data_IF_100362702306
#
_entry.id   IF_100362702306
#
_cell.length_a   1.000
_cell.length_b   1.000
_cell.length_c   1.000
_cell.angle_alpha   90.00
_cell.angle_beta   90.00
_cell.angle_gamma   90.00
#
_symmetry.space_group_name_H-M   'P 1'
#
loop_
_entity.id
_entity.type
_entity.pdbx_description
1 polymer ?
#
# COMPACT_ATOMS: atom_id res chain seq x y z
N UNK A 1 7.73 -39.77 7.14
CA UNK A 1 8.61 -38.65 7.56
C UNK A 1 7.35 -37.58 6.94
N UNK A 2 6.94 -36.98 7.90
CA UNK A 2 6.06 -35.67 7.63
C UNK A 2 6.61 -34.37 6.80
N UNK A 3 6.49 -34.14 5.00
CA UNK A 3 6.27 -33.25 4.80
C UNK A 3 5.55 -31.83 4.63
N UNK A 4 6.44 -30.93 6.11
CA UNK A 4 6.39 -29.68 6.19
C UNK A 4 6.62 -29.14 4.88
N UNK A 5 4.87 -28.63 4.51
CA UNK A 5 4.81 -27.28 3.25
C UNK A 5 5.68 -26.25 3.50
N UNK A 6 6.95 -25.78 3.02
CA UNK A 6 7.26 -24.74 3.47
C UNK A 6 6.49 -23.12 2.97
N UNK A 7 5.70 -22.93 4.12
CA UNK A 7 4.86 -21.68 3.98
C UNK A 7 5.73 -20.83 3.17
N UNK A 8 5.74 -20.59 2.30
CA UNK A 8 6.43 -18.78 1.43
C UNK A 8 5.41 -18.00 1.85
N UNK A 9 6.00 -16.57 2.95
CA UNK A 9 5.26 -15.63 3.06
C UNK A 9 4.75 -15.51 2.02
N UNK A 10 3.32 -14.60 2.49
CA UNK A 10 2.59 -13.52 1.95
C UNK A 10 3.45 -12.29 0.90
N UNK A 11 3.65 -12.55 -0.34
CA UNK A 11 3.81 -11.58 -0.16
C UNK A 11 2.68 -10.25 -1.07
N UNK A 12 2.55 -9.25 -1.09
CA UNK A 12 2.11 -7.75 -0.78
C UNK A 12 2.26 -7.18 -2.53
N UNK A 13 1.43 -6.82 -3.43
CA UNK A 13 1.65 -6.50 -4.38
C UNK A 13 0.50 -5.02 -4.21
N UNK A 14 0.58 -4.01 -4.60
CA UNK A 14 -0.13 -2.92 -4.83
C UNK A 14 -0.06 -2.23 -5.84
N UNK A 15 -1.03 -1.48 -6.40
CA UNK A 15 -1.58 -0.35 -7.10
C UNK A 15 -2.51 0.55 -6.52
N UNK A 16 -1.73 1.91 -6.88
CA UNK A 16 -2.78 3.19 -6.99
C UNK A 16 -2.91 3.69 -8.20
N UNK A 17 -4.39 4.04 -8.26
CA UNK A 17 -4.65 5.29 -9.93
C UNK A 17 -5.83 6.51 -8.63
N UNK A 18 -5.43 7.58 -9.18
CA UNK A 18 -6.44 8.39 -9.06
C UNK A 18 -6.72 9.45 -10.35
N UNK A 19 -7.69 9.94 -10.43
CA UNK A 19 -8.06 10.77 -11.69
C UNK A 19 -8.73 11.60 -11.10
N UNK A 20 -8.75 12.73 -12.07
CA UNK A 20 -9.59 14.32 -12.04
C UNK A 20 -11.31 14.17 -12.06
N UNK A 21 -11.41 13.39 -12.85
CA UNK A 21 -12.99 12.75 -13.39
C UNK A 21 -12.83 14.16 -14.82
N UNK A 22 -14.30 14.17 -15.07
CA UNK A 22 -14.80 15.17 -16.14
C UNK A 22 -14.49 16.56 -15.85
N UNK A 23 -14.91 16.81 -14.57
CA UNK A 23 -15.81 18.36 -13.72
C UNK A 23 -14.78 19.18 -13.23
N UNK A 24 -13.70 18.40 -12.76
CA UNK A 24 -13.04 19.04 -11.78
C UNK A 24 -11.63 19.65 -12.21
N UNK A 25 -11.15 21.13 -11.93
CA UNK A 25 -9.99 21.59 -12.67
C UNK A 25 -8.54 21.23 -11.96
N UNK A 26 -9.17 20.50 -10.93
CA UNK A 26 -7.71 19.86 -10.14
C UNK A 26 -8.47 18.59 -9.64
N UNK A 27 -7.83 17.59 -9.10
CA UNK A 27 -7.12 16.92 -8.43
C UNK A 27 -6.77 16.53 -7.11
N UNK A 28 -7.82 16.63 -6.32
CA UNK A 28 -7.45 17.15 -5.02
C UNK A 28 -7.55 15.58 -4.47
N UNK A 29 -7.89 14.00 -4.56
CA UNK A 29 -7.63 12.89 -3.91
C UNK A 29 -6.25 12.77 -3.51
N UNK A 30 -6.27 12.20 -2.24
CA UNK A 30 -4.60 12.01 -2.11
C UNK A 30 -4.83 10.53 -1.36
N UNK A 31 -3.91 9.59 -2.13
CA UNK A 31 -3.33 8.66 -1.42
C UNK A 31 -1.90 8.37 -0.57
N UNK A 32 -2.25 7.31 0.54
CA UNK A 32 -0.68 7.11 1.70
C UNK A 32 -0.92 5.78 1.59
N UNK A 33 0.15 5.11 1.36
CA UNK A 33 0.87 4.10 1.85
C UNK A 33 2.16 3.89 2.65
N UNK A 34 1.57 2.92 4.25
CA UNK A 34 2.77 2.84 4.73
C UNK A 34 3.40 1.50 4.92
N UNK A 35 4.50 1.31 5.20
CA UNK A 35 5.11 0.04 5.58
C UNK A 35 5.54 0.22 6.84
N UNK A 36 5.47 -0.11 8.05
CA UNK A 36 6.19 0.39 9.50
C UNK A 36 6.24 -1.13 9.90
N UNK A 37 7.18 -1.28 10.98
CA UNK A 37 7.45 -2.16 12.45
C UNK A 37 7.34 -1.28 13.86
N UNK A 38 7.94 -1.90 14.61
CA UNK A 38 8.07 -0.96 15.84
C UNK A 38 9.41 -0.13 16.05
N UNK A 39 9.90 0.30 15.01
CA UNK A 39 11.04 0.78 14.74
C UNK A 39 11.06 1.90 13.57
N UNK A 40 10.53 1.88 12.32
CA UNK A 40 10.47 2.52 11.43
C UNK A 40 9.33 2.19 10.61
N UNK A 41 9.01 4.07 9.96
CA UNK A 41 7.95 3.81 9.19
C UNK A 41 8.79 4.42 7.74
N UNK A 42 8.22 3.67 6.61
CA UNK A 42 8.36 3.97 5.25
C UNK A 42 7.56 4.58 4.60
N UNK A 43 7.38 5.60 3.58
CA UNK A 43 6.04 6.31 3.00
C UNK A 43 6.19 5.56 1.48
N UNK A 44 5.39 4.43 1.12
CA UNK A 44 5.55 3.39 -0.35
C UNK A 44 4.95 4.51 -1.42
N UNK A 45 5.29 4.06 -2.76
CA UNK A 45 4.56 4.41 -3.98
C UNK A 45 3.84 4.03 -4.60
N UNK A 46 2.87 4.31 -5.20
CA UNK A 46 1.88 4.12 -5.60
C UNK A 46 1.83 2.67 -6.18
N UNK A 47 2.52 2.26 -6.61
CA UNK A 47 3.16 0.86 -7.13
C UNK A 47 3.82 0.36 -6.20
N UNK A 48 4.03 -1.04 -5.78
CA UNK A 48 4.97 -2.07 -5.76
C UNK A 48 4.85 -3.04 -5.36
N UNK A 49 5.75 -3.97 -4.88
CA UNK A 49 5.65 -5.42 -4.03
C UNK A 49 6.78 -5.43 -2.82
N UNK A 50 5.91 -6.29 -1.63
CA UNK A 50 7.12 -6.20 -0.06
C UNK A 50 6.44 -7.68 0.02
N UNK A 51 7.18 -8.28 0.57
CA UNK A 51 7.17 -9.17 1.93
C UNK A 51 6.12 -8.87 2.86
N UNK A 52 5.64 -9.47 3.26
CA UNK A 52 4.82 -9.32 4.64
C UNK A 52 5.00 -10.65 6.14
N UNK A 53 6.74 -11.01 5.87
CA UNK A 53 7.04 -11.20 7.31
C UNK A 53 7.23 -10.92 8.06
N UNK A 54 7.57 -9.34 8.11
CA UNK A 54 8.37 -8.67 8.70
C UNK A 54 8.16 -6.97 8.87
N UNK A 55 7.09 -6.90 8.27
CA UNK A 55 6.83 -5.58 8.15
C UNK A 55 4.98 -5.51 8.27
N UNK A 56 4.13 -4.50 8.92
CA UNK A 56 2.72 -4.17 8.62
C UNK A 56 3.16 -3.24 7.36
N UNK A 57 1.73 -3.46 6.99
CA UNK A 57 1.31 -2.30 6.15
C UNK A 57 -0.11 -1.65 6.39
N UNK A 58 -0.09 -0.23 5.53
CA UNK A 58 -1.98 0.33 5.69
C UNK A 58 -1.50 1.09 4.65
N UNK A 59 -2.80 1.32 4.06
CA UNK A 59 -3.14 2.31 2.89
C UNK A 59 -4.28 2.65 3.48
N UNK A 60 -4.05 4.24 2.97
CA UNK A 60 -5.50 5.50 3.57
C UNK A 60 -5.68 5.83 2.25
N UNK A 61 -6.90 6.33 1.62
CA UNK A 61 -7.08 7.27 0.47
C UNK A 61 -8.00 8.24 1.09
N UNK A 62 -7.86 9.75 0.93
CA UNK A 62 -8.76 11.10 1.42
C UNK A 62 -9.16 11.71 -0.23
N UNK A 63 -10.79 11.59 0.55
CA UNK A 63 -11.55 12.45 -1.10
C UNK A 63 -10.86 13.88 -0.61
N UNK A 64 -10.28 14.52 -1.24
CA UNK A 64 -9.88 16.17 -1.09
C UNK A 64 -11.46 17.12 -1.18
N UNK A 65 -11.42 17.54 -0.70
CA UNK A 65 -12.55 18.68 -0.88
C UNK A 65 -12.01 20.03 -0.08
N UNK A 66 -12.21 20.54 -1.07
CA UNK A 66 -11.80 22.35 -1.20
C UNK A 66 -11.96 23.01 -2.18
#
# INVERSE_FOLDING_TARGET
MKNSSIKKPAALQWSGCSDIGKVRKNNEDSFLGLQFDAREVHRLGKTGEASMEKMDFTFAVSDGMG
#
